data_IF_749893442413
#
_entry.id   IF_749893442413
#
_cell.length_a   1.000
_cell.length_b   1.000
_cell.length_c   1.000
_cell.angle_alpha   90.00
_cell.angle_beta   90.00
_cell.angle_gamma   90.00
#
_symmetry.space_group_name_H-M   'P 1'
#
loop_
_entity.id
_entity.type
_entity.pdbx_description
1 polymer ?
#
# COMPACT_ATOMS: atom_id res chain seq x y z
N UNK A 1 59.88 -33.34 -41.28
CA UNK A 1 59.52 -33.66 -39.75
C UNK A 1 59.69 -32.98 -38.87
N UNK A 2 58.71 -31.84 -38.29
CA UNK A 2 58.69 -31.48 -36.65
C UNK A 2 58.01 -30.45 -37.05
N UNK A 3 56.61 -30.82 -36.16
CA UNK A 3 55.54 -30.01 -35.67
C UNK A 3 55.71 -28.34 -34.77
N UNK A 4 55.12 -27.28 -35.18
CA UNK A 4 54.06 -26.85 -33.78
C UNK A 4 53.77 -25.70 -34.24
N UNK A 5 52.43 -25.27 -34.00
CA UNK A 5 51.69 -24.29 -33.59
C UNK A 5 51.28 -22.53 -34.65
N UNK A 6 49.78 -22.19 -34.45
CA UNK A 6 49.24 -21.18 -34.05
C UNK A 6 50.02 -19.93 -35.16
N UNK A 7 48.84 -18.71 -34.95
CA UNK A 7 47.32 -18.41 -35.04
C UNK A 7 46.56 -18.36 -35.57
N UNK A 8 45.07 -18.46 -35.83
CA UNK A 8 43.92 -17.84 -36.30
C UNK A 8 43.48 -16.43 -35.75
N UNK A 9 43.07 -15.04 -36.19
CA UNK A 9 42.77 -14.14 -35.43
C UNK A 9 41.44 -14.23 -36.73
N UNK A 10 40.40 -14.49 -35.82
CA UNK A 10 38.63 -14.30 -35.95
C UNK A 10 38.15 -13.17 -35.29
N UNK A 11 38.19 -11.90 -35.98
CA UNK A 11 36.73 -11.05 -36.10
C UNK A 11 35.71 -11.39 -35.24
N UNK A 12 36.05 -10.10 -33.97
CA UNK A 12 34.72 -10.71 -33.13
C UNK A 12 33.34 -9.64 -33.75
N UNK A 13 32.49 -10.09 -33.96
CA UNK A 13 31.14 -9.16 -34.05
C UNK A 13 30.48 -9.10 -33.38
N UNK A 14 29.78 -8.30 -32.59
CA UNK A 14 29.18 -7.67 -31.31
C UNK A 14 28.03 -8.03 -31.62
N UNK A 15 27.51 -8.89 -30.29
CA UNK A 15 26.69 -8.75 -30.13
C UNK A 15 25.66 -8.07 -29.20
N UNK A 16 24.41 -7.19 -29.62
CA UNK A 16 23.70 -6.20 -29.31
C UNK A 16 22.57 -7.10 -28.12
N UNK A 17 22.72 -7.22 -27.12
CA UNK A 17 22.08 -7.41 -26.08
C UNK A 17 21.03 -6.63 -26.14
N UNK A 18 19.49 -6.49 -26.15
CA UNK A 18 18.73 -6.33 -26.24
C UNK A 18 17.56 -6.92 -25.78
N UNK A 19 17.26 -6.51 -24.15
CA UNK A 19 15.83 -6.37 -23.37
C UNK A 19 16.32 -6.42 -21.53
N UNK A 20 16.03 -5.19 -21.41
CA UNK A 20 15.82 -5.42 -19.99
C UNK A 20 14.85 -5.61 -19.78
N UNK A 21 13.79 -6.58 -19.68
CA UNK A 21 12.46 -6.61 -19.06
C UNK A 21 12.87 -6.75 -17.53
N UNK A 22 12.62 -5.67 -17.05
CA UNK A 22 12.04 -5.38 -15.65
C UNK A 22 10.79 -5.71 -15.44
N UNK A 23 10.66 -6.83 -15.06
CA UNK A 23 10.00 -7.59 -14.40
C UNK A 23 9.74 -7.15 -12.61
N UNK A 24 8.99 -6.43 -12.19
CA UNK A 24 9.18 -6.56 -10.76
C UNK A 24 9.44 -7.22 -10.34
N UNK A 25 10.65 -7.83 -9.02
CA UNK A 25 10.85 -8.68 -8.57
C UNK A 25 9.99 -9.80 -7.93
N UNK A 26 10.27 -11.19 -7.99
CA UNK A 26 9.02 -12.15 -8.02
C UNK A 26 9.19 -11.75 -6.34
N UNK A 27 7.52 -11.41 -6.18
CA UNK A 27 7.29 -11.47 -4.58
C UNK A 27 7.65 -12.65 -4.31
N UNK A 28 8.27 -12.52 -2.71
CA UNK A 28 8.61 -13.98 -2.37
C UNK A 28 7.41 -14.75 -2.09
N UNK A 29 7.17 -16.18 -2.23
CA UNK A 29 6.02 -16.80 -1.80
C UNK A 29 5.32 -16.60 -0.86
N UNK A 30 4.37 -16.27 -0.21
CA UNK A 30 4.23 -15.92 1.04
C UNK A 30 3.92 -17.62 1.73
N UNK A 31 4.69 -17.63 2.79
CA UNK A 31 5.12 -19.22 3.71
C UNK A 31 3.67 -19.57 3.53
N UNK A 32 3.28 -20.75 3.83
CA UNK A 32 2.05 -21.84 3.67
C UNK A 32 1.33 -21.72 5.20
N UNK A 33 2.42 -21.58 6.09
CA UNK A 33 2.17 -21.35 7.42
C UNK A 33 3.00 -20.35 8.42
N UNK A 34 2.69 -19.35 9.30
CA UNK A 34 3.53 -18.69 10.07
C UNK A 34 2.69 -18.86 11.79
N UNK A 35 4.01 -19.32 12.36
CA UNK A 35 3.62 -19.79 14.28
C UNK A 35 3.76 -17.87 14.62
N UNK A 36 2.82 -17.60 15.16
CA UNK A 36 2.30 -17.13 16.64
C UNK A 36 2.04 -17.27 17.78
N UNK A 37 2.54 -16.31 18.76
CA UNK A 37 2.12 -16.60 20.30
C UNK A 37 0.89 -16.99 20.73
N UNK A 38 -0.54 -16.98 19.98
CA UNK A 38 -1.74 -16.82 19.75
C UNK A 38 -1.85 -18.26 19.32
N UNK A 39 -1.20 -18.83 18.36
CA UNK A 39 -1.49 -20.02 17.23
C UNK A 39 -0.91 -20.13 15.87
N UNK A 40 -1.45 -20.17 14.85
CA UNK A 40 -0.49 -20.59 13.71
C UNK A 40 -2.01 -19.36 12.58
N UNK A 41 -0.95 -18.61 11.75
CA UNK A 41 -1.38 -18.08 10.25
C UNK A 41 -1.29 -19.39 9.25
N UNK A 42 -2.16 -19.65 8.81
CA UNK A 42 -2.36 -20.34 7.28
C UNK A 42 -2.97 -19.33 6.44
N UNK A 43 -1.75 -19.71 5.23
CA UNK A 43 -1.85 -18.71 3.96
C UNK A 43 -2.12 -19.17 2.79
N UNK A 44 -3.66 -18.95 2.57
CA UNK A 44 -3.99 -19.11 0.86
C UNK A 44 -4.12 -18.22 0.35
N UNK A 45 -4.38 -18.33 -1.38
CA UNK A 45 -4.41 -17.11 -2.33
C UNK A 45 -4.96 -15.88 -2.12
N UNK A 46 -6.01 -16.08 -1.64
CA UNK A 46 -6.54 -14.59 -1.51
C UNK A 46 -7.60 -14.69 0.04
N UNK A 47 -7.05 -15.30 1.35
CA UNK A 47 -7.32 -15.51 2.58
C UNK A 47 -6.24 -15.73 3.39
N UNK A 48 -6.59 -15.54 4.84
CA UNK A 48 -5.53 -15.88 5.85
C UNK A 48 -6.77 -16.99 6.59
N UNK A 49 -6.25 -18.02 6.73
CA UNK A 49 -7.01 -18.68 7.91
C UNK A 49 -6.34 -18.23 9.54
N UNK A 50 -6.78 -18.02 10.32
CA UNK A 50 -6.18 -17.59 11.88
C UNK A 50 -6.35 -18.80 12.80
N UNK A 51 -5.77 -20.03 12.86
CA UNK A 51 -5.95 -20.92 13.76
C UNK A 51 -5.70 -20.43 15.30
N UNK A 52 -6.71 -19.70 16.38
CA UNK A 52 -6.80 -19.32 17.48
C UNK A 52 -6.48 -20.78 18.43
N UNK A 53 -4.84 -20.74 18.90
CA UNK A 53 -4.72 -22.17 19.60
C UNK A 53 -5.19 -21.47 21.35
N UNK A 54 -4.41 -20.20 21.27
CA UNK A 54 -4.34 -19.27 22.71
C UNK A 54 -4.70 -18.02 22.87
N UNK A 55 -6.28 -17.70 23.65
CA UNK A 55 -6.68 -16.77 23.64
C UNK A 55 -5.51 -15.63 24.67
N UNK A 56 -4.99 -14.76 23.97
CA UNK A 56 -4.58 -13.44 25.40
C UNK A 56 -5.02 -12.85 25.99
N UNK A 57 -4.57 -12.42 27.07
CA UNK A 57 -5.18 -11.95 28.14
C UNK A 57 -6.11 -10.30 27.66
N UNK A 58 -5.38 -9.72 27.31
CA UNK A 58 -5.97 -8.35 26.24
C UNK A 58 -7.03 -9.31 24.92
N UNK A 59 -7.49 -10.13 25.07
CA UNK A 59 -8.47 -10.80 23.84
C UNK A 59 -8.06 -10.35 22.12
N UNK A 60 -6.80 -9.95 22.29
CA UNK A 60 -6.29 -9.68 21.06
C UNK A 60 -5.03 -10.34 20.23
N UNK A 61 -5.98 -10.28 19.00
CA UNK A 61 -4.52 -11.18 17.98
C UNK A 61 -3.96 -10.11 17.02
N UNK A 62 -2.80 -10.23 16.91
CA UNK A 62 -2.31 -9.60 15.83
C UNK A 62 -1.63 -10.58 14.96
N UNK A 63 -1.52 -10.04 13.69
CA UNK A 63 -1.09 -10.66 12.14
C UNK A 63 -0.30 -9.38 11.58
N UNK A 64 0.65 -9.93 10.71
CA UNK A 64 1.50 -9.14 9.71
C UNK A 64 0.44 -8.18 8.73
N UNK A 65 0.92 -6.97 8.86
CA UNK A 65 0.14 -5.49 8.33
C UNK A 65 0.31 -6.30 6.60
N UNK A 66 -0.98 -6.18 5.56
CA UNK A 66 -0.58 -6.32 4.26
C UNK A 66 -0.72 -4.90 3.39
N UNK A 67 -0.41 -5.24 1.85
CA UNK A 67 -0.75 -4.25 1.45
C UNK A 67 -2.11 -4.99 0.51
N UNK A 68 -3.27 -5.03 1.05
CA UNK A 68 -4.79 -5.84 0.43
C UNK A 68 -5.72 -4.93 0.86
N UNK A 69 -6.81 -5.02 0.04
CA UNK A 69 -7.98 -4.18 0.65
C UNK A 69 -8.49 -5.74 1.17
N UNK A 70 -9.06 -5.43 2.54
CA UNK A 70 -9.93 -6.36 2.86
C UNK A 70 -11.07 -6.62 2.35
N UNK A 71 -11.97 -7.94 2.44
CA UNK A 71 -13.05 -8.07 1.17
C UNK A 71 -13.75 -8.98 2.68
N UNK A 72 -13.36 -9.25 3.91
CA UNK A 72 -14.48 -9.71 5.10
C UNK A 72 -13.35 -10.33 6.08
N UNK A 73 -14.17 -10.45 7.11
CA UNK A 73 -13.06 -10.87 8.49
C UNK A 73 -14.36 -11.39 9.14
N UNK A 74 -14.60 -12.79 9.28
CA UNK A 74 -15.15 -13.55 9.83
C UNK A 74 -14.86 -15.22 10.98
N UNK A 75 -15.38 -15.50 11.96
CA UNK A 75 -15.27 -16.67 12.70
C UNK A 75 -15.46 -18.04 11.85
N UNK A 76 -14.87 -19.29 11.25
CA UNK A 76 -15.34 -20.17 10.01
C UNK A 76 -16.84 -20.58 10.73
N UNK A 77 -17.62 -20.48 9.35
CA UNK A 77 -19.11 -21.08 9.66
C UNK A 77 -19.87 -19.82 10.19
N UNK A 78 -19.48 -18.66 10.27
CA UNK A 78 -20.24 -17.51 10.47
C UNK A 78 -20.42 -16.89 9.29
N UNK A 79 -21.81 -15.85 9.35
CA UNK A 79 -22.13 -15.47 8.50
C UNK A 79 -21.15 -14.37 8.34
N UNK A 80 -20.27 -13.71 7.57
CA UNK A 80 -19.49 -12.50 7.62
C UNK A 80 -19.94 -11.05 8.07
N UNK A 81 -21.92 -10.98 7.56
CA UNK A 81 -21.98 -9.67 8.12
C UNK A 81 -22.19 -9.70 9.52
N UNK A 82 -22.76 -11.09 9.99
CA UNK A 82 -23.49 -11.44 11.52
C UNK A 82 -22.08 -11.30 12.38
N UNK A 83 -20.64 -11.54 12.32
CA UNK A 83 -20.15 -11.67 13.31
C UNK A 83 -19.52 -9.95 13.26
N UNK A 84 -19.36 -10.93 15.11
CA UNK A 84 -18.83 -9.54 16.48
C UNK A 84 -17.17 -8.94 16.19
N UNK A 85 -16.37 -9.42 15.65
CA UNK A 85 -15.07 -9.44 15.72
C UNK A 85 -14.72 -8.10 15.47
N UNK A 86 -13.53 -7.14 15.96
CA UNK A 86 -13.34 -5.88 16.03
C UNK A 86 -11.96 -5.92 15.50
N UNK A 87 -12.14 -5.51 14.24
CA UNK A 87 -11.16 -5.44 13.36
C UNK A 87 -9.99 -3.59 13.60
N UNK A 88 -9.08 -3.84 13.72
CA UNK A 88 -8.12 -2.86 13.83
C UNK A 88 -6.69 -2.37 13.58
N UNK A 89 -6.60 -2.11 12.14
CA UNK A 89 -5.19 -1.86 11.37
C UNK A 89 -4.09 -0.96 12.65
N UNK A 90 -2.94 -1.46 12.30
CA UNK A 90 -2.07 -0.45 12.81
C UNK A 90 -0.76 -0.23 11.85
N UNK A 91 -0.27 0.12 11.63
CA UNK A 91 1.65 0.59 10.65
C UNK A 91 2.23 -0.59 10.30
N UNK A 92 1.98 -1.66 11.39
CA UNK A 92 2.98 -2.29 11.30
C UNK A 92 1.79 -3.98 11.35
N UNK A 93 1.13 -3.93 12.17
CA UNK A 93 0.68 -5.81 12.43
C UNK A 93 -0.91 -5.00 12.09
N UNK A 94 -2.04 -5.94 11.50
CA UNK A 94 -3.43 -5.90 11.85
C UNK A 94 -3.74 -6.64 13.08
N UNK A 95 -5.03 -6.15 13.49
CA UNK A 95 -5.54 -6.55 14.95
C UNK A 95 -6.60 -7.05 15.11
N UNK A 96 -7.05 -8.03 15.76
CA UNK A 96 -8.30 -8.46 15.87
C UNK A 96 -8.84 -8.48 17.19
N UNK A 97 -9.78 -7.86 17.53
CA UNK A 97 -10.62 -8.28 19.33
C UNK A 97 -11.11 -8.89 19.07
N UNK A 98 -11.50 -9.77 20.13
CA UNK A 98 -12.48 -11.15 20.40
C UNK A 98 -13.56 -10.03 21.55
N UNK A 99 -14.97 -9.66 21.14
CA UNK A 99 -15.64 -9.63 22.38
C UNK A 99 -16.05 -10.56 23.43
N UNK A 100 -15.92 -10.15 24.77
CA UNK A 100 -16.51 -11.21 25.87
C UNK A 100 -17.39 -12.35 25.70
N UNK A 101 -18.31 -12.49 24.90
CA UNK A 101 -19.21 -13.47 24.45
C UNK A 101 -18.39 -14.41 23.38
N UNK A 102 -17.41 -14.09 22.52
CA UNK A 102 -16.80 -14.87 21.77
C UNK A 102 -15.45 -15.66 22.17
N UNK A 103 -15.44 -16.92 22.13
CA UNK A 103 -15.08 -17.37 22.72
C UNK A 103 -13.70 -18.34 21.44
N UNK A 104 -12.78 -17.77 20.92
CA UNK A 104 -11.98 -17.61 19.82
C UNK A 104 -11.19 -19.56 19.89
N UNK A 105 -10.93 -19.52 21.07
CA UNK A 105 -10.15 -20.59 21.17
C UNK A 105 -9.98 -22.12 20.83
N UNK A 106 -9.25 -22.69 20.30
CA UNK A 106 -9.23 -24.16 19.19
C UNK A 106 -10.49 -23.43 17.96
N UNK A 107 -9.88 -22.34 17.76
CA UNK A 107 -11.70 -22.04 15.93
C UNK A 107 -10.69 -21.23 15.28
N UNK A 108 -11.03 -20.87 14.16
CA UNK A 108 -10.23 -20.41 12.72
C UNK A 108 -10.67 -19.34 13.05
N UNK A 109 -10.19 -17.83 12.64
CA UNK A 109 -10.80 -16.87 12.10
C UNK A 109 -10.65 -16.38 10.81
N UNK A 110 -11.48 -16.24 9.42
CA UNK A 110 -11.25 -16.09 8.33
C UNK A 110 -11.21 -14.20 7.98
N UNK A 111 -9.68 -14.06 7.54
CA UNK A 111 -9.92 -12.88 6.92
C UNK A 111 -9.47 -12.88 5.59
N UNK A 112 -10.51 -12.54 4.54
CA UNK A 112 -10.33 -12.69 2.66
C UNK A 112 -9.95 -10.96 2.50
N UNK A 113 -9.28 -11.27 1.33
CA UNK A 113 -8.57 -10.32 0.90
C UNK A 113 -9.19 -10.17 -0.57
N UNK A 114 -9.26 -9.03 -1.79
CA UNK A 114 -10.17 -8.97 -2.50
C UNK A 114 -8.97 -9.05 -3.82
N UNK A 115 -7.69 -8.89 -3.57
CA UNK A 115 -6.29 -9.37 -4.50
C UNK A 115 -5.72 -10.91 -3.53
N UNK A 116 -4.86 -11.27 -4.44
CA UNK A 116 -3.90 -12.25 -3.87
C UNK A 116 -3.47 -11.53 -2.49
N UNK A 117 -2.87 -12.61 -1.64
CA UNK A 117 -2.10 -12.40 -0.35
C UNK A 117 -0.92 -10.97 -0.68
N UNK A 118 -1.10 -10.08 -0.54
CA UNK A 118 0.47 -9.33 -0.67
C UNK A 118 0.66 -8.89 0.29
N UNK A 119 2.19 -9.59 1.38
CA UNK A 119 2.92 -9.03 2.12
C UNK A 119 3.50 -7.60 2.08
N UNK A 120 2.79 -7.16 3.13
CA UNK A 120 3.82 -5.51 3.43
C UNK A 120 5.29 -5.72 2.96
N UNK A 121 5.98 -6.78 3.41
CA UNK A 121 7.80 -6.91 3.53
C UNK A 121 8.38 -5.78 2.68
N UNK A 122 8.23 -5.25 1.33
CA UNK A 122 8.84 -4.48 0.63
C UNK A 122 7.63 -3.59 -0.16
N UNK A 123 8.55 -2.51 -0.17
CA UNK A 123 7.39 -1.87 -1.04
C UNK A 123 6.86 -2.09 -2.72
N UNK A 124 6.03 -1.97 -3.02
CA UNK A 124 5.18 -2.17 -4.27
C UNK A 124 5.43 -1.51 -5.19
N UNK A 125 6.26 -1.54 -6.41
CA UNK A 125 6.93 -0.52 -7.50
C UNK A 125 5.63 -0.67 -8.67
N UNK A 126 4.75 0.21 -8.76
CA UNK A 126 3.37 1.13 -9.60
C UNK A 126 4.68 1.00 -10.85
N UNK A 127 4.20 0.08 -12.02
CA UNK A 127 4.61 0.83 -13.33
C UNK A 127 3.54 1.38 -14.06
N UNK A 128 4.01 2.89 -14.77
CA UNK A 128 3.46 3.39 -15.86
C UNK A 128 2.34 2.79 -16.54
N UNK A 129 0.85 2.71 -16.63
CA UNK A 129 0.05 2.44 -17.44
C UNK A 129 0.94 2.74 -18.99
N UNK A 130 -0.09 2.00 -19.72
CA UNK A 130 0.56 2.42 -21.32
C UNK A 130 -0.13 3.43 -22.10
N UNK A 131 -0.94 4.35 -21.25
CA UNK A 131 -1.65 5.47 -21.28
C UNK A 131 -1.10 7.00 -20.93
N UNK A 132 0.58 6.30 -20.35
CA UNK A 132 1.62 7.14 -19.34
C UNK A 132 0.50 7.40 -18.25
N UNK A 133 -0.48 6.92 -17.92
CA UNK A 133 -0.78 7.59 -16.53
C UNK A 133 -0.60 6.94 -14.95
N UNK A 134 -0.29 6.93 -14.04
CA UNK A 134 -0.54 5.98 -12.79
C UNK A 134 -1.62 6.05 -11.70
N UNK A 135 -1.70 5.08 -11.36
CA UNK A 135 -3.01 5.00 -10.14
C UNK A 135 -2.23 4.98 -8.90
N UNK A 136 -1.96 5.50 -7.98
CA UNK A 136 -1.63 4.99 -6.51
C UNK A 136 -2.74 4.62 -5.44
N UNK A 137 -2.78 3.43 -5.78
CA UNK A 137 -3.69 3.22 -4.59
C UNK A 137 -3.67 3.37 -3.17
N UNK A 138 -4.52 3.43 -2.33
CA UNK A 138 -3.45 3.69 -0.51
C UNK A 138 -2.85 2.46 -0.29
N UNK A 139 -3.71 1.20 -0.59
CA UNK A 139 -2.92 -0.40 -0.11
C UNK A 139 -1.17 -0.67 -0.56
N UNK A 140 -1.26 0.27 -1.48
CA UNK A 140 0.23 0.19 -2.17
C UNK A 140 1.47 1.35 -0.95
N UNK A 141 0.78 2.60 -0.50
CA UNK A 141 1.58 3.30 0.37
C UNK A 141 2.03 2.48 1.62
N UNK A 142 3.72 2.94 1.56
CA UNK A 142 4.07 2.56 2.66
C UNK A 142 4.05 4.29 3.74
N UNK A 143 3.94 3.76 5.29
CA UNK A 143 3.56 4.88 5.61
C UNK A 143 4.40 4.81 6.70
N UNK A 144 5.20 6.13 7.22
CA UNK A 144 5.89 6.61 8.39
C UNK A 144 5.51 7.20 8.87
N UNK A 145 5.68 7.30 10.20
CA UNK A 145 5.94 7.62 11.08
C UNK A 145 4.78 6.59 12.51
N UNK A 146 4.21 7.26 13.82
CA UNK A 146 3.57 6.78 14.70
C UNK A 146 2.15 6.22 13.99
N UNK A 147 1.41 7.28 13.74
CA UNK A 147 -0.29 6.81 13.70
C UNK A 147 -0.64 6.58 12.49
N UNK A 148 0.13 7.47 11.59
CA UNK A 148 -0.93 7.56 10.01
C UNK A 148 -0.59 5.48 9.63
N UNK A 149 -1.50 5.46 9.19
CA UNK A 149 -1.75 3.92 8.50
C UNK A 149 -2.68 3.40 6.89
N UNK A 150 -2.21 2.00 6.44
CA UNK A 150 -3.40 2.23 5.46
C UNK A 150 -4.42 1.87 6.39
N UNK A 151 -5.72 1.59 6.21
CA UNK A 151 -7.33 1.67 6.55
C UNK A 151 -7.94 0.58 5.80
N UNK A 152 -7.87 -0.80 5.66
CA UNK A 152 -7.95 -1.79 4.55
C UNK A 152 -9.84 -1.87 3.94
N UNK A 153 -10.69 -1.54 5.24
CA UNK A 153 -11.66 -1.81 5.23
C UNK A 153 -12.76 -1.27 4.10
N UNK A 154 -13.86 -1.96 3.02
CA UNK A 154 -14.07 -1.59 2.04
C UNK A 154 -14.16 0.17 1.71
N UNK A 155 -14.90 0.48 2.93
CA UNK A 155 -15.20 2.01 2.68
C UNK A 155 -14.24 3.21 3.58
N UNK A 156 -13.57 2.52 4.02
CA UNK A 156 -12.13 3.60 3.98
C UNK A 156 -11.31 3.23 2.84
N UNK A 157 -10.56 2.29 2.89
CA UNK A 157 -9.54 2.08 1.72
C UNK A 157 -8.81 2.82 1.53
N UNK A 158 -7.87 3.46 3.01
CA UNK A 158 -7.11 4.82 2.58
C UNK A 158 -6.04 4.93 3.34
N UNK A 159 -5.01 5.86 3.15
CA UNK A 159 -3.88 6.38 3.94
C UNK A 159 -5.06 7.18 5.10
N UNK A 160 -4.89 6.95 6.24
CA UNK A 160 -6.02 7.46 7.21
C UNK A 160 -5.19 7.63 8.51
N UNK A 161 -6.30 7.75 9.62
CA UNK A 161 -5.55 8.42 11.23
C UNK A 161 -4.43 9.51 11.05
N UNK A 162 -4.62 10.48 10.23
CA UNK A 162 -3.11 11.58 9.97
C UNK A 162 -3.20 12.47 10.86
N UNK A 163 -3.27 12.02 12.35
CA UNK A 163 -3.27 12.88 13.41
C UNK A 163 -1.63 13.50 14.10
N UNK A 164 -0.65 12.55 13.22
CA UNK A 164 0.39 13.63 13.73
C UNK A 164 1.23 14.18 12.26
N UNK A 165 1.76 15.74 12.55
CA UNK A 165 2.07 16.29 11.24
C UNK A 165 3.63 15.52 10.97
N UNK A 166 4.52 14.91 11.76
CA UNK A 166 5.36 14.22 11.45
C UNK A 166 5.24 12.66 10.37
N UNK A 167 4.17 12.75 10.43
CA UNK A 167 3.38 11.12 10.18
C UNK A 167 3.54 11.54 8.06
N UNK A 168 4.05 10.44 7.22
CA UNK A 168 3.90 10.81 6.11
C UNK A 168 3.68 9.52 5.26
N UNK A 169 3.00 9.65 3.80
CA UNK A 169 3.19 8.06 3.38
C UNK A 169 4.12 8.57 1.52
N UNK A 170 4.58 7.48 1.20
CA UNK A 170 5.08 6.88 0.09
C UNK A 170 4.49 5.91 -0.75
N UNK A 171 4.49 6.30 -2.17
CA UNK A 171 4.61 5.30 -3.06
C UNK A 171 5.92 4.73 -3.91
N UNK A 172 5.92 3.98 -4.45
CA UNK A 172 7.12 3.76 -5.56
C UNK A 172 6.52 3.20 -6.55
N UNK A 173 7.55 4.46 -7.52
CA UNK A 173 6.48 4.02 -9.19
C UNK A 173 7.76 4.23 -10.10
N UNK A 174 8.03 3.13 -11.14
CA UNK A 174 8.50 3.20 -12.20
C UNK A 174 7.56 4.07 -13.68
N UNK A 175 8.74 5.12 -13.65
CA UNK A 175 8.59 6.32 -15.40
C UNK A 175 9.17 5.70 -16.03
N UNK A 176 8.54 5.14 -17.24
CA UNK A 176 9.02 4.47 -18.31
C UNK A 176 9.23 5.66 -19.41
N UNK A 177 8.37 6.70 -19.25
CA UNK A 177 8.03 7.75 -20.52
C UNK A 177 8.30 9.03 -19.39
N UNK A 178 9.41 9.78 -19.51
CA UNK A 178 9.16 11.15 -18.99
C UNK A 178 7.84 11.87 -19.68
N UNK A 179 7.40 12.74 -18.66
CA UNK A 179 6.34 13.18 -19.17
C UNK A 179 5.70 14.69 -18.18
N UNK A 180 4.75 15.64 -17.87
CA UNK A 180 3.98 16.43 -17.13
C UNK A 180 2.65 15.67 -17.14
N UNK A 181 2.49 15.83 -15.07
CA UNK A 181 1.51 14.73 -15.11
C UNK A 181 0.67 16.26 -14.58
N UNK A 182 -0.69 16.08 -14.66
CA UNK A 182 -2.18 16.75 -13.79
C UNK A 182 -1.87 15.26 -12.30
N UNK A 183 -1.54 15.95 -11.24
CA UNK A 183 -1.98 15.65 -10.00
C UNK A 183 -3.06 15.56 -9.44
N UNK A 184 -4.12 14.30 -9.50
CA UNK A 184 -5.31 14.39 -8.60
C UNK A 184 -5.45 13.55 -7.49
N UNK A 185 -5.89 13.56 -6.38
CA UNK A 185 -5.96 13.25 -4.76
C UNK A 185 -7.80 13.20 -4.84
N UNK A 186 -7.44 11.83 -4.16
CA UNK A 186 -8.87 11.37 -4.34
C UNK A 186 -9.07 11.66 -2.30
N UNK A 187 -9.20 12.47 -2.15
CA UNK A 187 -9.45 13.44 -0.70
C UNK A 187 -10.56 12.95 0.15
N UNK A 188 -10.52 12.94 1.18
CA UNK A 188 -11.78 12.67 2.47
C UNK A 188 -11.50 13.81 3.40
N UNK A 189 -11.96 14.10 3.77
CA UNK A 189 -11.75 15.09 5.57
C UNK A 189 -13.19 15.00 6.59
N UNK A 190 -13.35 15.14 7.75
CA UNK A 190 -14.23 15.27 8.58
C UNK A 190 -14.85 16.91 8.68
N UNK A 191 -15.95 16.90 8.93
CA UNK A 191 -16.59 18.28 8.87
C UNK A 191 -16.04 19.10 10.23
N UNK A 192 -15.49 20.25 9.82
CA UNK A 192 -14.70 21.06 10.92
C UNK A 192 -13.32 20.76 10.77
N UNK A 193 -12.55 19.29 9.70
CA UNK A 193 -11.18 19.09 10.02
C UNK A 193 -10.40 20.18 8.77
N UNK A 194 -11.05 20.45 8.41
CA UNK A 194 -10.63 21.37 6.33
C UNK A 194 -9.54 22.35 7.17
N UNK A 195 -8.44 23.01 6.05
CA UNK A 195 -7.52 23.73 5.97
C UNK A 195 -6.37 23.60 6.44
N UNK A 196 -5.61 22.22 6.60
CA UNK A 196 -4.41 21.92 7.01
C UNK A 196 -3.68 21.94 5.60
N UNK A 197 -2.62 22.29 5.46
CA UNK A 197 -1.79 21.99 4.33
C UNK A 197 -0.83 20.88 3.74
N UNK A 198 -0.98 20.14 2.85
CA UNK A 198 -0.26 19.21 1.94
C UNK A 198 0.89 19.31 1.25
N UNK A 199 1.81 18.40 0.98
CA UNK A 199 2.74 18.37 -0.31
C UNK A 199 2.77 17.14 -0.94
N UNK A 200 2.64 17.12 -1.87
CA UNK A 200 3.62 15.76 -2.83
C UNK A 200 4.34 16.29 -3.56
N UNK A 201 5.11 15.49 -2.83
CA UNK A 201 6.80 15.55 -3.44
C UNK A 201 7.42 14.16 -4.46
N UNK A 202 7.28 14.63 -6.04
CA UNK A 202 8.28 13.52 -7.39
C UNK A 202 9.17 14.19 -7.87
N UNK A 203 10.07 13.88 -8.01
CA UNK A 203 11.59 14.06 -9.20
C UNK A 203 11.91 15.03 -8.52
N UNK A 204 11.37 15.92 -7.23
CA UNK A 204 12.62 17.43 -6.89
C UNK A 204 11.58 18.07 -6.73
N UNK A 205 10.39 17.89 -7.70
CA UNK A 205 9.04 18.54 -7.78
C UNK A 205 8.08 19.06 -6.20
N UNK A 206 7.43 19.81 -6.25
CA UNK A 206 6.51 20.15 -4.99
C UNK A 206 5.44 20.93 -5.69
N UNK A 207 3.96 19.91 -5.24
CA UNK A 207 2.64 20.70 -5.20
C UNK A 207 1.96 20.79 -3.45
N UNK A 208 1.70 21.80 -3.54
CA UNK A 208 1.37 21.74 -2.15
C UNK A 208 -0.75 21.90 -2.26
N UNK A 209 -1.00 21.74 -1.64
CA UNK A 209 -2.97 22.11 -1.41
C UNK A 209 -3.50 21.95 0.04
N UNK A 210 -4.53 22.63 0.01
CA UNK A 210 -4.79 23.23 1.64
C UNK A 210 -5.89 22.05 1.47
N UNK A 211 -6.42 21.61 2.63
CA UNK A 211 -7.20 20.02 2.31
C UNK A 211 -8.55 20.71 2.36
N UNK A 212 -9.35 20.35 1.88
CA UNK A 212 -11.11 20.79 1.86
C UNK A 212 -11.95 19.89 2.43
N UNK A 213 -12.50 20.24 3.27
CA UNK A 213 -13.91 19.78 4.56
C UNK A 213 -14.65 19.03 3.31
N UNK A 214 -15.24 17.83 3.30
CA UNK A 214 -15.82 16.93 2.88
C UNK A 214 -16.85 16.66 3.50
N UNK A 215 -17.16 17.28 4.35
CA UNK A 215 -18.32 16.52 5.55
C UNK A 215 -17.99 15.37 6.43
N UNK A 216 -17.58 14.57 6.34
CA UNK A 216 -16.86 13.12 6.32
C UNK A 216 -15.81 12.43 5.73
N UNK A 217 -14.92 11.98 7.07
CA UNK A 217 -13.59 11.54 6.22
C UNK A 217 -13.93 10.21 5.18
N UNK A 218 -14.74 9.60 5.47
CA UNK A 218 -14.99 8.82 3.73
C UNK A 218 -16.05 9.32 3.09
N UNK A 219 -16.03 10.48 2.93
CA UNK A 219 -17.07 11.42 1.72
C UNK A 219 -15.63 11.80 0.66
N UNK A 220 -15.02 10.87 -0.13
CA UNK A 220 -14.09 11.34 -1.01
C UNK A 220 -14.15 11.57 -2.20
N UNK A 221 -13.45 13.08 -2.09
CA UNK A 221 -13.85 13.92 -3.53
C UNK A 221 -12.47 13.91 -4.28
N UNK A 222 -12.48 13.86 -5.48
CA UNK A 222 -11.35 14.39 -6.62
C UNK A 222 -10.79 15.96 -6.32
N UNK A 223 -9.53 16.22 -6.63
CA UNK A 223 -9.11 17.28 -6.42
C UNK A 223 -8.34 17.29 -7.51
N UNK A 224 -7.81 17.88 -8.41
CA UNK A 224 -6.69 18.39 -9.24
C UNK A 224 -6.24 19.07 -8.29
N UNK A 225 -4.86 19.29 -8.21
CA UNK A 225 -4.17 20.24 -7.00
C UNK A 225 -3.25 20.93 -7.65
N UNK A 226 -2.43 20.52 -8.81
CA UNK A 226 -1.64 21.07 -9.88
C UNK A 226 -0.96 20.26 -10.57
N UNK A 227 0.24 20.58 -11.46
CA UNK A 227 1.01 19.44 -11.73
C UNK A 227 2.38 19.52 -11.65
N UNK A 228 2.84 18.52 -11.91
CA UNK A 228 4.61 17.53 -11.81
C UNK A 228 5.14 17.08 -13.26
N UNK A 229 6.49 17.80 -13.70
CA UNK A 229 7.01 17.23 -14.89
C UNK A 229 8.09 16.25 -14.09
N UNK A 230 8.47 15.18 -14.76
CA UNK A 230 9.31 14.50 -14.46
C UNK A 230 10.12 14.49 -15.58
N UNK A 231 11.34 14.78 -15.82
CA UNK A 231 12.21 15.10 -16.61
C UNK A 231 13.05 13.38 -17.27
N UNK A 232 12.98 12.35 -16.60
CA UNK A 232 13.88 10.93 -17.11
C UNK A 232 13.26 10.08 -16.33
N UNK A 233 13.57 8.98 -17.11
CA UNK A 233 12.34 7.65 -16.69
C UNK A 233 13.77 7.12 -15.94
N UNK A 234 13.02 6.13 -14.73
CA UNK A 234 13.66 5.82 -13.90
C UNK A 234 12.46 5.57 -12.72
N UNK A 235 13.11 4.76 -11.59
CA UNK A 235 12.50 4.70 -10.32
C UNK A 235 12.40 5.80 -9.21
N UNK A 236 11.18 6.80 -8.83
CA UNK A 236 11.22 7.11 -8.61
C UNK A 236 10.13 6.61 -7.04
N UNK A 237 10.36 7.77 -5.82
CA UNK A 237 9.25 7.85 -4.77
C UNK A 237 8.36 9.16 -4.49
N UNK A 238 6.87 8.93 -4.93
CA UNK A 238 5.82 9.86 -4.49
C UNK A 238 5.98 10.04 -3.33
N UNK A 239 6.10 10.99 -2.23
CA UNK A 239 5.77 11.54 -0.71
C UNK A 239 4.65 12.10 -1.09
N UNK A 240 4.17 11.96 0.48
CA UNK A 240 2.99 12.68 0.89
C UNK A 240 3.52 13.08 1.77
N UNK A 241 3.09 14.68 2.54
CA UNK A 241 3.62 15.36 3.46
C UNK A 241 2.86 16.46 4.20
N UNK A 242 2.61 16.28 5.36
CA UNK A 242 1.48 17.37 6.20
C UNK A 242 2.68 18.46 6.23
N UNK A 243 2.51 20.04 5.62
CA UNK A 243 3.18 20.86 6.39
C UNK A 243 2.61 21.83 7.41
N UNK A 244 1.36 21.66 7.15
CA UNK A 244 1.03 21.97 8.37
C UNK A 244 -0.41 21.50 8.56
N UNK A 245 -0.92 21.24 10.26
CA UNK A 245 -2.28 20.49 10.62
C UNK A 245 -2.64 21.82 11.49
N UNK A 246 -3.84 21.60 10.81
CA UNK A 246 -4.43 23.04 11.53
C UNK A 246 -5.96 22.62 12.58
N UNK A 247 -6.26 21.27 12.50
CA UNK A 247 -7.27 20.56 13.18
C UNK A 247 -6.55 19.47 13.92
N UNK A 248 -8.09 18.63 14.52
CA UNK A 248 -7.89 17.19 14.89
C UNK A 248 -6.54 16.18 14.06
N UNK A 249 -6.92 16.51 12.55
CA UNK A 249 -6.48 15.43 11.60
C UNK A 249 -6.23 15.93 10.60
N UNK A 250 -5.34 15.64 9.46
CA UNK A 250 -4.85 16.32 8.19
C UNK A 250 -5.89 15.67 7.32
N UNK A 251 -5.84 14.59 6.54
CA UNK A 251 -6.95 14.51 5.82
C UNK A 251 -6.87 12.81 5.98
N UNK A 252 -7.71 12.19 4.69
CA UNK A 252 -7.40 10.93 4.40
C UNK A 252 -7.56 10.70 2.75
N UNK A 253 -6.64 10.29 2.44
CA UNK A 253 -6.32 9.54 1.00
C UNK A 253 -6.22 8.49 0.65
N UNK A 254 -7.79 8.18 -0.52
CA UNK A 254 -7.36 6.47 -1.13
C UNK A 254 -7.15 6.37 -2.06
N UNK A 255 -6.47 7.84 -3.05
CA UNK A 255 -6.08 7.40 -4.39
C UNK A 255 -5.02 9.03 -4.39
N UNK A 256 -4.08 8.21 -5.53
CA UNK A 256 -3.49 9.75 -6.02
C UNK A 256 -3.37 8.99 -7.21
N UNK A 257 -3.91 10.19 -8.61
CA UNK A 257 -3.61 10.22 -9.63
C UNK A 257 -2.43 10.92 -10.15
N UNK A 258 -1.62 10.56 -11.14
CA UNK A 258 -0.71 11.03 -11.99
C UNK A 258 -1.11 11.21 -13.78
N UNK A 259 -1.77 12.26 -13.72
CA UNK A 259 -2.47 12.19 -15.58
C UNK A 259 -1.82 12.81 -16.79
N UNK A 260 -1.35 11.95 -17.13
CA UNK A 260 -1.00 12.87 -18.64
C UNK A 260 -1.33 14.15 -19.06
N UNK A 261 -0.94 15.07 -19.14
CA UNK A 261 -1.35 16.43 -19.81
C UNK A 261 -0.74 16.62 -21.10
N UNK A 262 -2.05 16.98 -22.06
CA UNK A 262 -1.72 17.22 -23.37
C UNK A 262 0.00 17.77 -23.81
#
# INVERSE_FOLDING_TARGET
MKSLLRSITTTAGILITACCLLGADPAEPSPSVTEESWGEIVWKPSSLELHVQSLPEDRKISFPRLNNRMKSLYMQGEDPEQTKLKFRPEPKTWDITFPKDVDPQGKVVVFETMEPVLLARQPHRISQSKDGSFTLAAHHAVTHGKLLRYEPQPRKNTVGYWADANDWAQWQLHVSQPMEFQVEVLQGCGKGHGGSTVAIELAGKTVRFVVEDTGHFQNFKPRQIGTIRVDAAGDYSLDLRAIEKVKGAVCDIRQIRLIPTP
#
